data_IF_705016356923
#
_entry.id   IF_705016356923
#
_cell.length_a   1.000
_cell.length_b   1.000
_cell.length_c   1.000
_cell.angle_alpha   90.00
_cell.angle_beta   90.00
_cell.angle_gamma   90.00
#
_symmetry.space_group_name_H-M   'P 1'
#
loop_
_entity.id
_entity.type
_entity.pdbx_description
1 polymer ?
#
# COMPACT_ATOMS: atom_id res chain seq x y z
N UNK A 1 -9.56 -2.43 12.58
CA UNK A 1 -8.58 -3.75 13.32
C UNK A 1 -8.43 -2.53 14.65
N UNK A 2 -8.85 -2.66 16.12
CA UNK A 2 -8.74 -1.65 17.11
C UNK A 2 -7.21 -1.11 17.73
N UNK A 3 -7.07 -0.52 18.68
CA UNK A 3 -5.60 -0.23 19.31
C UNK A 3 -5.51 0.34 20.34
N UNK A 4 -4.45 0.32 20.99
CA UNK A 4 -4.20 0.55 22.42
C UNK A 4 -2.92 1.73 22.06
N UNK A 5 -2.97 2.57 22.37
CA UNK A 5 -1.62 3.44 22.32
C UNK A 5 -0.56 4.20 24.07
N UNK A 6 0.31 3.39 23.76
CA UNK A 6 0.97 3.72 25.06
C UNK A 6 2.02 4.82 24.13
N UNK A 7 2.14 6.06 25.03
CA UNK A 7 2.84 7.19 24.46
C UNK A 7 3.41 7.83 25.37
N UNK A 8 5.01 8.39 25.79
CA UNK A 8 5.97 8.72 26.31
C UNK A 8 6.29 8.23 27.58
N UNK A 9 6.71 6.67 27.01
CA UNK A 9 6.88 6.00 28.41
C UNK A 9 8.81 6.19 28.01
N UNK A 10 8.95 6.80 29.40
CA UNK A 10 10.49 7.14 29.64
C UNK A 10 11.37 6.16 30.67
N UNK A 11 12.62 6.19 29.60
CA UNK A 11 13.36 5.51 30.21
C UNK A 11 14.67 6.06 30.75
N UNK A 12 15.72 5.55 31.26
CA UNK A 12 17.43 5.82 31.09
C UNK A 12 17.87 4.09 30.50
N UNK A 13 19.12 4.75 29.72
CA UNK A 13 19.38 3.59 28.83
C UNK A 13 21.21 3.68 28.19
N UNK A 14 21.87 3.04 28.76
CA UNK A 14 23.38 3.47 27.80
C UNK A 14 23.56 2.74 26.32
N UNK A 15 22.18 3.45 25.48
CA UNK A 15 22.13 2.63 24.41
C UNK A 15 22.70 3.67 23.07
N UNK A 16 23.87 3.70 22.11
CA UNK A 16 24.90 4.51 20.96
C UNK A 16 26.17 3.76 20.97
N UNK A 17 26.58 4.50 19.82
CA UNK A 17 27.66 3.98 19.14
C UNK A 17 29.15 4.91 19.62
N UNK A 18 29.22 5.74 20.44
CA UNK A 18 30.18 6.57 20.67
C UNK A 18 30.45 6.13 22.64
N UNK A 19 31.74 5.93 22.96
CA UNK A 19 31.72 5.55 24.01
C UNK A 19 31.70 6.01 25.24
N UNK A 20 31.59 7.38 25.06
CA UNK A 20 30.45 8.01 26.44
C UNK A 20 28.57 7.67 26.50
N UNK A 21 28.44 7.13 25.29
CA UNK A 21 27.26 6.35 25.54
C UNK A 21 27.56 4.92 26.22
N UNK A 22 28.20 4.38 26.50
CA UNK A 22 28.10 3.18 26.88
C UNK A 22 28.44 3.20 28.93
N UNK A 23 29.22 4.33 28.86
CA UNK A 23 29.36 5.15 30.30
C UNK A 23 27.99 6.16 31.14
N UNK A 24 27.70 6.59 30.31
CA UNK A 24 26.83 7.66 30.52
C UNK A 24 24.99 7.26 30.06
N UNK A 25 24.47 7.11 31.09
CA UNK A 25 23.18 6.77 30.71
C UNK A 25 22.16 8.15 30.59
N UNK A 26 21.71 7.95 29.40
CA UNK A 26 20.59 8.92 28.93
C UNK A 26 19.11 8.83 28.75
N UNK A 27 18.15 9.67 28.30
CA UNK A 27 16.71 9.12 28.57
C UNK A 27 16.62 9.18 26.83
N UNK A 28 15.43 7.59 26.85
CA UNK A 28 14.96 7.52 25.88
C UNK A 28 13.26 7.54 26.08
N UNK A 29 12.56 8.05 24.95
CA UNK A 29 11.38 7.57 24.97
C UNK A 29 10.58 7.04 23.83
N UNK A 30 9.97 6.25 24.82
CA UNK A 30 9.19 5.28 23.55
C UNK A 30 7.45 5.84 23.65
N UNK A 31 6.79 5.48 22.36
CA UNK A 31 5.78 5.15 21.72
C UNK A 31 5.65 4.03 21.36
N UNK A 32 4.45 3.08 21.60
CA UNK A 32 3.60 2.19 21.69
C UNK A 32 2.38 1.74 20.79
N UNK A 33 2.18 1.31 19.40
CA UNK A 33 0.38 1.86 19.38
C UNK A 33 0.35 -0.27 18.99
N UNK A 34 -0.81 -0.60 19.67
CA UNK A 34 -0.47 -2.07 19.20
C UNK A 34 -2.02 -2.53 18.80
N UNK A 35 -2.35 -3.48 17.96
CA UNK A 35 -3.23 -3.29 16.98
C UNK A 35 -4.02 -4.86 17.29
N UNK A 36 -4.96 -4.82 18.03
CA UNK A 36 -5.49 -6.09 18.42
C UNK A 36 -7.29 -5.82 18.13
N UNK A 37 -7.68 -7.10 18.43
CA UNK A 37 -9.27 -6.92 18.76
C UNK A 37 -9.55 -7.07 19.91
N UNK A 38 -10.59 -6.28 20.45
CA UNK A 38 -11.21 -5.12 21.44
C UNK A 38 -12.92 -5.65 21.45
N UNK A 39 -13.39 -6.19 20.63
CA UNK A 39 -14.66 -6.42 20.99
C UNK A 39 -15.27 -7.48 21.68
N UNK A 40 -14.31 -8.08 22.34
CA UNK A 40 -14.57 -9.44 23.43
C UNK A 40 -13.86 -8.57 24.48
N UNK A 41 -13.30 -8.08 25.05
CA UNK A 41 -13.14 -7.49 26.00
C UNK A 41 -14.14 -6.33 26.13
N UNK A 42 -14.49 -5.28 25.13
CA UNK A 42 -15.38 -4.20 25.62
C UNK A 42 -17.18 -4.83 26.06
N UNK A 43 -17.26 -6.12 26.01
CA UNK A 43 -18.30 -7.02 25.95
C UNK A 43 -18.51 -7.43 26.98
N UNK A 44 -17.06 -8.25 27.71
CA UNK A 44 -16.93 -9.00 29.06
C UNK A 44 -16.39 -8.40 30.36
N UNK A 45 -15.92 -7.15 29.98
CA UNK A 45 -15.21 -6.19 30.62
C UNK A 45 -14.18 -6.94 31.50
N UNK A 46 -13.21 -8.27 30.72
CA UNK A 46 -12.58 -9.23 31.30
C UNK A 46 -11.11 -8.66 30.64
N UNK A 47 -10.18 -8.86 31.80
CA UNK A 47 -8.70 -8.44 31.68
C UNK A 47 -7.99 -9.64 30.55
N UNK A 48 -8.80 -11.04 30.62
CA UNK A 48 -8.61 -11.55 29.96
C UNK A 48 -8.76 -11.77 28.62
N UNK A 49 -9.74 -10.88 27.64
CA UNK A 49 -9.81 -10.54 26.63
C UNK A 49 -9.37 -9.49 26.13
N UNK A 50 -8.49 -9.23 26.60
CA UNK A 50 -7.51 -8.09 26.02
C UNK A 50 -5.97 -8.09 26.52
N UNK A 51 -5.18 -7.67 26.68
CA UNK A 51 -3.71 -7.30 26.74
C UNK A 51 -3.49 -6.29 27.91
N UNK A 52 -2.29 -6.81 29.20
CA UNK A 52 -2.09 -6.23 30.62
C UNK A 52 -0.66 -5.08 29.48
N UNK A 53 -1.54 -3.64 29.45
CA UNK A 53 -0.24 -2.59 29.02
C UNK A 53 0.42 -2.25 29.83
N UNK A 54 0.17 -2.61 30.99
CA UNK A 54 1.20 -2.12 32.47
C UNK A 54 2.41 -3.06 32.62
N UNK A 55 1.96 -4.35 32.13
CA UNK A 55 3.22 -5.61 31.73
C UNK A 55 3.92 -5.03 30.97
N UNK A 56 3.41 -4.49 29.70
CA UNK A 56 4.15 -4.33 28.21
C UNK A 56 4.80 -2.64 28.57
N UNK A 57 4.34 -1.58 28.90
CA UNK A 57 5.10 -0.65 29.81
C UNK A 57 6.66 -0.74 30.42
N UNK A 58 6.49 -1.54 31.36
CA UNK A 58 6.89 -2.75 32.51
C UNK A 58 8.02 -2.72 31.26
N UNK A 59 7.93 -4.13 30.37
CA UNK A 59 8.81 -4.96 29.41
C UNK A 59 9.26 -3.89 28.69
N UNK A 60 9.04 -2.71 28.28
CA UNK A 60 9.75 -1.39 27.75
C UNK A 60 10.88 -0.81 27.90
N UNK A 61 10.25 -0.07 29.55
CA UNK A 61 11.35 0.27 30.60
C UNK A 61 12.48 -0.41 30.74
N UNK A 62 12.15 -2.57 31.09
CA UNK A 62 13.23 -3.22 31.48
C UNK A 62 14.03 -3.36 30.15
N UNK A 63 13.62 -3.49 29.22
CA UNK A 63 14.40 -3.27 27.69
C UNK A 63 15.08 -2.09 27.48
N UNK A 64 14.94 -0.55 27.88
CA UNK A 64 15.66 0.69 27.77
C UNK A 64 16.52 0.42 28.87
N UNK A 65 16.69 -0.48 29.57
CA UNK A 65 17.37 -0.15 31.22
C UNK A 65 18.40 -1.56 31.09
N UNK A 66 18.22 -2.42 30.33
CA UNK A 66 18.53 -4.06 30.09
C UNK A 66 19.90 -3.40 29.41
N UNK A 67 20.47 -4.35 28.66
CA UNK A 67 21.69 -4.98 27.51
C UNK A 67 21.77 -3.83 26.78
N UNK A 68 23.17 -2.98 26.44
CA UNK A 68 23.44 -2.08 25.20
C UNK A 68 23.18 -2.66 24.18
N UNK A 69 22.42 -1.73 23.21
CA UNK A 69 22.93 -2.01 22.19
C UNK A 69 23.52 -0.38 21.41
N UNK A 70 23.94 -0.65 20.34
CA UNK A 70 24.99 0.41 19.39
C UNK A 70 23.51 1.51 18.76
N UNK A 71 22.51 0.77 18.28
CA UNK A 71 21.83 1.39 17.71
C UNK A 71 20.10 1.31 18.01
N UNK A 72 19.06 2.56 17.71
CA UNK A 72 18.46 2.55 18.29
C UNK A 72 17.42 1.84 17.21
N UNK A 73 17.68 1.49 16.85
CA UNK A 73 16.73 0.84 15.61
C UNK A 73 16.88 -0.78 16.38
N UNK A 74 17.62 -1.20 16.95
CA UNK A 74 17.95 -2.71 17.80
C UNK A 74 16.99 -2.56 18.77
N UNK A 75 16.97 -1.16 19.43
CA UNK A 75 16.18 -0.79 20.41
C UNK A 75 14.97 -1.21 20.16
N UNK A 76 14.22 -0.61 19.06
CA UNK A 76 12.96 -0.83 18.49
C UNK A 76 12.64 -1.98 18.67
N UNK A 77 13.10 -2.93 17.88
CA UNK A 77 13.27 -4.00 17.52
C UNK A 77 13.26 -5.36 18.60
N UNK A 78 13.71 -4.71 19.34
CA UNK A 78 13.48 -5.49 20.74
C UNK A 78 12.30 -5.33 21.32
N UNK A 79 11.94 -4.16 21.41
CA UNK A 79 10.93 -3.53 22.16
C UNK A 79 9.77 -4.34 21.38
N UNK A 80 9.65 -4.45 19.98
CA UNK A 80 8.46 -4.78 19.22
C UNK A 80 8.69 -6.52 19.30
N UNK A 81 9.59 -6.95 19.63
CA UNK A 81 9.68 -8.67 19.73
C UNK A 81 8.88 -8.52 21.06
N UNK A 82 9.18 -8.37 22.16
CA UNK A 82 8.34 -8.28 23.52
C UNK A 82 7.05 -8.10 23.12
N UNK A 83 6.77 -6.82 22.56
CA UNK A 83 5.05 -6.71 22.24
C UNK A 83 4.33 -7.85 21.61
N UNK A 84 4.96 -8.55 20.49
CA UNK A 84 3.98 -9.56 19.69
C UNK A 84 4.48 -10.63 20.77
N UNK A 85 5.42 -10.58 21.71
CA UNK A 85 5.17 -12.22 22.53
C UNK A 85 3.91 -12.32 23.57
N UNK A 86 2.76 -11.38 23.19
CA UNK A 86 1.76 -11.07 24.33
C UNK A 86 0.78 -11.73 23.04
N UNK A 87 0.08 -12.93 22.86
CA UNK A 87 -0.75 -13.60 22.04
C UNK A 87 -1.95 -12.42 21.21
N UNK A 88 -2.62 -11.70 22.54
CA UNK A 88 -3.55 -11.11 21.71
C UNK A 88 -3.28 -9.76 20.92
N UNK A 89 -1.65 -9.72 20.51
CA UNK A 89 -1.59 -8.47 20.17
C UNK A 89 -0.63 -8.85 18.50
N UNK A 90 -1.21 -8.75 17.32
CA UNK A 90 -1.36 -9.25 16.51
C UNK A 90 -0.07 -8.04 15.19
N UNK A 91 -0.41 -6.91 15.54
CA UNK A 91 0.99 -6.04 14.96
C UNK A 91 0.95 -4.91 16.28
N UNK A 92 2.52 -4.26 15.85
CA UNK A 92 2.83 -3.34 16.54
C UNK A 92 3.76 -2.44 15.97
N UNK A 93 3.75 -1.13 16.63
CA UNK A 93 4.09 0.12 15.50
C UNK A 93 5.10 0.83 16.83
N UNK A 94 6.30 0.49 16.82
CA UNK A 94 6.78 1.37 18.17
C UNK A 94 8.02 2.82 17.51
N UNK A 95 7.77 3.62 18.11
CA UNK A 95 8.50 4.54 18.41
C UNK A 95 10.04 4.82 19.13
N UNK A 96 11.14 4.74 18.89
CA UNK A 96 12.37 5.04 20.28
C UNK A 96 12.93 6.37 19.72
N UNK A 97 12.71 7.36 20.68
CA UNK A 97 13.11 8.78 20.44
C UNK A 97 14.36 8.79 21.33
N UNK A 98 15.19 9.83 21.08
CA UNK A 98 16.66 9.90 21.50
C UNK A 98 17.13 11.22 21.56
N UNK A 99 15.69 12.14 22.44
CA UNK A 99 16.29 13.38 22.30
C UNK A 99 17.68 14.36 22.95
N UNK A 100 18.16 13.47 23.59
CA UNK A 100 19.63 14.07 23.97
C UNK A 100 21.09 12.88 22.88
N UNK A 101 20.70 12.57 21.73
CA UNK A 101 21.71 12.25 20.62
C UNK A 101 22.82 12.97 20.46
N UNK A 102 24.06 12.74 20.43
CA UNK A 102 24.89 13.49 19.86
C UNK A 102 25.14 14.08 18.84
N UNK A 103 24.14 14.91 18.31
CA UNK A 103 24.23 15.78 17.53
C UNK A 103 24.83 17.06 17.21
N UNK A 104 25.98 17.66 16.37
CA UNK A 104 26.20 18.84 16.70
C UNK A 104 25.55 19.81 15.80
N UNK A 105 24.35 20.11 15.60
CA UNK A 105 23.36 21.05 15.05
C UNK A 105 22.35 21.26 16.33
N UNK A 106 21.80 22.23 16.07
CA UNK A 106 20.51 22.56 17.24
C UNK A 106 19.37 21.71 15.89
N UNK A 107 18.91 20.86 17.11
CA UNK A 107 17.41 19.82 16.86
C UNK A 107 16.85 19.63 18.00
N UNK A 108 15.86 19.15 17.58
CA UNK A 108 14.73 18.55 18.53
C UNK A 108 14.44 17.05 19.31
N UNK A 109 14.83 16.18 18.14
CA UNK A 109 14.51 14.69 18.51
C UNK A 109 15.49 14.07 17.64
N UNK A 110 15.88 12.71 17.57
CA UNK A 110 16.13 12.07 16.78
C UNK A 110 15.20 10.61 17.07
N UNK A 111 14.42 10.24 16.13
CA UNK A 111 13.98 9.10 16.68
C UNK A 111 13.35 7.75 15.37
N UNK A 112 13.67 6.39 15.39
CA UNK A 112 13.46 5.05 15.08
C UNK A 112 11.64 5.16 14.80
N UNK A 113 11.06 4.39 14.01
CA UNK A 113 9.60 3.91 14.26
C UNK A 113 9.71 2.89 13.08
N UNK A 114 9.68 1.78 14.02
CA UNK A 114 9.22 0.55 13.45
C UNK A 114 7.99 -0.08 13.63
N UNK A 115 7.50 -0.35 12.60
CA UNK A 115 6.22 -1.44 12.43
C UNK A 115 6.31 -2.97 12.30
N UNK A 116 5.68 -4.11 13.19
CA UNK A 116 5.84 -5.39 12.87
C UNK A 116 4.54 -6.08 12.94
N UNK A 117 4.04 -7.38 12.23
CA UNK A 117 3.16 -8.21 12.67
C UNK A 117 3.59 -9.40 13.18
N UNK A 118 3.01 -10.25 14.02
CA UNK A 118 3.40 -11.52 14.27
C UNK A 118 3.62 -12.45 13.27
N UNK A 119 2.75 -12.54 12.15
CA UNK A 119 3.40 -13.35 10.81
C UNK A 119 4.81 -13.14 10.83
N UNK A 120 5.24 -11.89 10.41
CA UNK A 120 6.84 -11.54 10.39
C UNK A 120 8.01 -12.28 11.56
N UNK A 121 7.23 -12.56 12.73
CA UNK A 121 8.15 -12.60 13.78
C UNK A 121 8.06 -14.34 14.06
N UNK A 122 7.37 -14.86 13.40
CA UNK A 122 6.84 -16.80 13.97
C UNK A 122 7.38 -17.05 12.96
N UNK A 123 7.77 -16.48 11.51
CA UNK A 123 8.80 -16.80 10.42
C UNK A 123 10.29 -17.64 11.65
N UNK A 124 10.49 -18.86 11.31
CA UNK A 124 11.76 -18.97 12.14
C UNK A 124 13.13 -18.37 11.86
N UNK A 125 13.65 -17.69 12.41
CA UNK A 125 14.57 -17.10 12.11
C UNK A 125 15.46 -18.20 11.98
N UNK A 126 15.46 -17.63 10.30
CA UNK A 126 16.42 -19.11 9.67
C UNK A 126 17.84 -18.03 9.50
N UNK A 127 18.56 -18.56 10.22
CA UNK A 127 19.96 -18.08 11.08
C UNK A 127 20.16 -17.51 9.75
N UNK A 128 21.19 -16.17 9.90
CA UNK A 128 21.56 -14.83 9.04
C UNK A 128 23.22 -15.60 9.23
N UNK A 129 22.98 -17.16 8.38
CA UNK A 129 24.25 -16.97 7.50
C UNK A 129 24.52 -15.60 6.45
N UNK A 130 25.43 -15.06 6.38
CA UNK A 130 25.82 -14.46 5.04
C UNK A 130 25.75 -14.36 4.12
N UNK A 131 24.49 -14.76 3.56
CA UNK A 131 24.45 -15.11 2.12
C UNK A 131 23.51 -13.38 2.06
N UNK A 132 23.91 -12.50 1.40
CA UNK A 132 23.43 -11.41 0.33
C UNK A 132 22.02 -11.75 -0.37
N UNK A 133 20.81 -12.00 0.33
CA UNK A 133 19.90 -12.87 -0.57
C UNK A 133 19.66 -11.68 -1.92
N UNK A 134 19.69 -12.56 -3.11
CA UNK A 134 19.75 -12.41 -4.26
C UNK A 134 18.49 -11.39 -4.34
N UNK A 135 19.00 -9.97 -5.18
CA UNK A 135 18.08 -9.00 -5.07
C UNK A 135 16.60 -9.61 -6.63
N UNK A 136 15.68 -10.20 -6.21
CA UNK A 136 14.98 -10.70 -7.52
C UNK A 136 13.97 -8.98 -7.91
N UNK A 137 14.28 -9.10 -9.57
CA UNK A 137 13.08 -8.34 -10.04
C UNK A 137 11.86 -8.66 -10.27
N UNK A 138 11.16 -8.12 -10.27
CA UNK A 138 9.50 -8.64 -10.47
C UNK A 138 8.51 -7.21 -10.93
N UNK A 139 7.79 -7.98 -11.75
CA UNK A 139 6.73 -7.05 -12.53
C UNK A 139 5.56 -7.34 -11.80
N UNK A 140 5.00 -5.74 -11.30
CA UNK A 140 3.54 -6.07 -10.71
C UNK A 140 2.58 -5.57 -11.62
N UNK A 141 1.41 -6.53 -12.12
CA UNK A 141 0.36 -5.09 -12.75
C UNK A 141 -0.49 -5.07 -11.29
N UNK A 142 -1.40 -3.96 -12.08
CA UNK A 142 -2.21 -2.97 -10.83
C UNK A 142 -3.55 -2.49 -11.89
N UNK A 143 -4.65 -2.73 -11.27
CA UNK A 143 -6.05 -2.03 -11.97
C UNK A 143 -7.11 -1.73 -10.80
N UNK A 144 -7.95 -1.58 -11.18
CA UNK A 144 -9.47 -1.18 -10.86
C UNK A 144 -10.11 0.05 -11.84
N UNK A 145 -11.47 -0.19 -10.90
CA UNK A 145 -12.39 0.66 -11.75
C UNK A 145 -13.53 0.78 -10.81
N UNK A 146 -13.24 1.01 -9.41
CA UNK A 146 -14.56 1.57 -8.42
C UNK A 146 -13.49 2.75 -7.78
N UNK A 147 -14.84 3.59 -7.23
CA UNK A 147 -14.24 4.38 -6.16
C UNK A 147 -12.70 5.70 -7.10
N UNK A 148 -12.23 6.67 -6.67
CA UNK A 148 -10.89 7.20 -7.21
C UNK A 148 -9.79 6.13 -7.34
N UNK A 149 -10.22 5.44 -8.41
CA UNK A 149 -8.81 4.54 -8.64
C UNK A 149 -7.18 5.10 -9.40
N UNK A 150 -7.32 6.31 -9.22
CA UNK A 150 -6.38 6.73 -9.30
C UNK A 150 -5.25 7.26 -8.06
N UNK A 151 -6.01 6.99 -7.08
CA UNK A 151 -5.62 7.87 -5.31
C UNK A 151 -5.57 6.56 -5.63
N UNK A 152 -6.37 5.13 -5.43
CA UNK A 152 -6.11 4.16 -4.84
C UNK A 152 -4.57 3.05 -5.13
N UNK A 153 -4.30 3.58 -6.78
CA UNK A 153 -3.59 2.98 -7.70
C UNK A 153 -2.47 3.71 -6.95
N UNK A 154 -1.86 5.32 -6.61
CA UNK A 154 -1.12 5.75 -6.09
C UNK A 154 -0.83 4.93 -4.33
N UNK A 155 -1.56 5.08 -3.99
CA UNK A 155 -1.45 4.77 -2.39
C UNK A 155 -0.63 3.46 -2.81
N UNK A 156 -1.32 2.20 -3.47
CA UNK A 156 -0.86 0.94 -3.73
C UNK A 156 0.74 1.16 -4.09
N UNK A 157 1.03 1.75 -4.87
CA UNK A 157 2.53 1.98 -5.21
C UNK A 157 3.15 2.22 -4.24
N UNK A 158 2.71 3.57 -3.35
CA UNK A 158 3.68 3.85 -1.86
C UNK A 158 3.32 2.44 -1.03
N UNK A 159 2.57 1.63 -0.87
CA UNK A 159 2.32 0.53 0.09
C UNK A 159 3.05 -0.82 -0.67
N UNK A 160 3.30 -0.59 -1.66
CA UNK A 160 4.26 -1.81 -2.45
C UNK A 160 5.94 -1.08 -2.00
N UNK A 161 6.72 -0.21 -2.03
CA UNK A 161 7.40 0.37 -1.62
C UNK A 161 7.99 0.39 -0.42
N UNK A 162 6.78 0.05 0.47
CA UNK A 162 6.79 0.07 1.78
C UNK A 162 7.05 -1.14 2.35
N UNK A 163 7.41 -2.29 1.47
CA UNK A 163 7.53 -3.48 1.82
C UNK A 163 8.35 -4.08 2.15
N UNK A 164 8.77 -4.91 2.82
CA UNK A 164 10.21 -5.18 3.47
C UNK A 164 11.44 -5.58 2.43
N UNK A 165 12.77 -5.00 2.27
CA UNK A 165 13.52 -5.39 1.20
C UNK A 165 13.05 -5.65 -0.44
N UNK A 166 11.90 -4.21 -0.24
CA UNK A 166 11.48 -4.12 -1.57
C UNK A 166 11.43 -2.60 -2.25
N UNK A 167 11.69 -2.22 -2.97
CA UNK A 167 11.87 -0.91 -4.05
C UNK A 167 11.03 -0.73 -4.92
N UNK A 168 10.33 0.40 -5.32
CA UNK A 168 9.42 0.31 -6.34
C UNK A 168 10.57 0.87 -7.60
N UNK A 169 11.30 0.24 -8.38
CA UNK A 169 12.38 1.08 -9.65
C UNK A 169 11.51 1.87 -10.68
N UNK A 170 10.71 1.82 -11.23
CA UNK A 170 9.63 2.19 -11.79
C UNK A 170 8.41 2.18 -11.77
N UNK A 171 7.31 2.92 -12.40
CA UNK A 171 6.07 3.15 -12.42
C UNK A 171 5.54 3.60 -13.76
N UNK A 172 4.69 2.75 -14.42
CA UNK A 172 4.63 3.13 -15.93
C UNK A 172 3.90 4.14 -16.33
N UNK A 173 3.40 4.76 -17.36
CA UNK A 173 2.19 5.28 -17.59
C UNK A 173 0.62 5.00 -17.10
N UNK A 174 -0.38 5.76 -16.91
CA UNK A 174 -1.86 4.94 -16.18
C UNK A 174 -2.37 5.28 -17.82
N UNK A 175 -3.15 3.74 -17.76
CA UNK A 175 -4.04 3.15 -18.76
C UNK A 175 -5.49 3.49 -18.60
N UNK A 176 -6.06 3.64 -19.46
CA UNK A 176 -7.53 3.29 -19.39
C UNK A 176 -7.46 2.02 -20.46
N UNK A 177 -8.48 1.05 -19.81
CA UNK A 177 -9.57 0.13 -20.70
C UNK A 177 -10.94 0.24 -20.45
N UNK A 178 -11.54 -0.39 -21.57
CA UNK A 178 -12.83 -0.80 -21.27
C UNK A 178 -13.21 -1.89 -20.58
N UNK A 179 -14.21 -1.74 -19.79
CA UNK A 179 -14.88 -2.94 -19.14
C UNK A 179 -15.52 -4.28 -20.08
N UNK A 180 -14.22 -4.75 -21.16
CA UNK A 180 -14.50 -5.91 -21.79
C UNK A 180 -14.70 -6.74 -21.76
N UNK A 181 -16.41 -7.44 -21.88
CA UNK A 181 -17.23 -8.86 -21.36
C UNK A 181 -17.62 -8.65 -19.83
N UNK A 182 -17.53 -7.15 -19.63
CA UNK A 182 -18.63 -6.50 -18.26
C UNK A 182 -20.26 -6.06 -18.87
N UNK A 183 -20.87 -6.27 -17.95
CA UNK A 183 -22.16 -5.50 -18.17
C UNK A 183 -22.18 -3.99 -18.22
N UNK A 184 -23.25 -3.88 -19.35
CA UNK A 184 -23.36 -2.39 -20.00
C UNK A 184 -23.14 -1.41 -18.99
N UNK A 185 -22.68 -0.57 -19.20
CA UNK A 185 -22.59 0.59 -18.01
C UNK A 185 -21.65 0.47 -16.74
N UNK A 186 -20.35 -0.55 -16.99
CA UNK A 186 -19.91 -1.02 -16.14
C UNK A 186 -18.71 0.34 -16.28
N UNK A 187 -17.83 0.55 -15.40
CA UNK A 187 -16.87 1.77 -15.24
C UNK A 187 -15.58 1.17 -15.96
N UNK A 188 -15.21 1.95 -16.68
CA UNK A 188 -13.82 1.57 -16.92
C UNK A 188 -12.51 1.61 -16.42
N UNK A 189 -11.59 0.71 -16.70
CA UNK A 189 -10.65 0.43 -15.67
C UNK A 189 -9.66 1.28 -15.56
N UNK A 190 -8.46 1.88 -14.70
CA UNK A 190 -7.34 1.83 -14.59
C UNK A 190 -6.46 0.74 -14.05
N UNK A 191 -5.23 0.83 -15.33
CA UNK A 191 -4.47 0.08 -15.09
C UNK A 191 -2.86 0.30 -15.20
N UNK A 192 -2.26 0.39 -14.73
CA UNK A 192 -0.88 0.47 -14.39
C UNK A 192 0.07 -0.80 -14.30
N UNK A 193 1.62 -0.58 -14.55
CA UNK A 193 2.90 -1.58 -13.93
C UNK A 193 3.19 -0.97 -13.25
N UNK A 194 4.15 -1.47 -12.23
CA UNK A 194 5.17 -1.18 -11.85
C UNK A 194 6.38 -2.57 -11.64
N UNK A 195 7.47 -1.75 -11.52
CA UNK A 195 9.08 -2.99 -11.30
C UNK A 195 9.26 -2.50 -10.55
N UNK A 196 9.48 -3.53 -9.49
CA UNK A 196 9.93 -3.41 -7.89
C UNK A 196 11.42 -4.38 -7.63
N UNK A 197 12.46 -4.19 -7.06
CA UNK A 197 13.66 -4.48 -6.86
C UNK A 197 13.30 -5.28 -5.59
N UNK A 198 13.40 -6.75 -5.27
CA UNK A 198 12.97 -7.38 -4.08
C UNK A 198 14.20 -8.46 -3.33
N UNK A 199 14.26 -8.55 -1.99
CA UNK A 199 14.43 -9.81 -1.48
C UNK A 199 14.05 -10.54 -1.02
N UNK A 200 12.10 -10.45 -1.01
CA UNK A 200 10.94 -11.12 -1.06
C UNK A 200 11.61 -12.25 -1.84
N UNK A 201 10.84 -13.74 -1.30
CA UNK A 201 10.57 -14.72 -2.36
C UNK A 201 9.30 -14.00 -3.31
N UNK A 202 8.83 -15.06 -4.52
CA UNK A 202 7.80 -14.69 -5.15
C UNK A 202 6.43 -14.98 -4.13
N UNK A 203 6.10 -16.06 -3.05
CA UNK A 203 5.43 -16.09 -2.35
C UNK A 203 5.07 -14.90 -1.12
N UNK A 204 6.49 -14.74 -0.70
CA UNK A 204 6.09 -13.36 0.23
C UNK A 204 5.62 -12.31 -0.41
N UNK A 205 6.21 -11.65 -1.81
CA UNK A 205 5.55 -10.83 -2.06
C UNK A 205 4.18 -10.78 -2.41
N UNK A 206 3.74 -11.97 -2.88
CA UNK A 206 2.05 -12.21 -3.14
C UNK A 206 1.61 -12.21 -2.13
N UNK A 207 1.75 -12.24 -0.70
CA UNK A 207 1.27 -12.43 0.58
C UNK A 207 1.30 -10.99 1.10
N UNK A 208 2.16 -10.03 0.62
CA UNK A 208 2.34 -8.45 0.63
C UNK A 208 1.80 -7.90 -0.18
N UNK A 209 1.04 -8.27 -1.14
CA UNK A 209 0.48 -7.42 -2.10
C UNK A 209 -1.28 -7.74 -1.55
N UNK A 210 -1.49 -8.87 -1.09
CA UNK A 210 -2.95 -9.40 -0.99
C UNK A 210 -3.21 -8.90 0.43
N UNK A 211 -2.76 -8.26 1.21
CA UNK A 211 -2.87 -7.63 2.44
C UNK A 211 -2.69 -6.00 1.77
N UNK A 212 -2.08 -5.61 0.88
CA UNK A 212 -2.53 -4.06 0.35
C UNK A 212 -3.83 -4.20 -0.28
N UNK A 213 -4.08 -4.91 -1.40
CA UNK A 213 -5.44 -5.47 -1.67
C UNK A 213 -6.65 -5.29 -0.44
N UNK A 214 -6.26 -5.88 0.31
CA UNK A 214 -7.42 -6.22 1.82
C UNK A 214 -7.61 -4.92 2.35
N UNK A 215 -6.49 -3.96 2.04
CA UNK A 215 -6.60 -2.60 3.39
C UNK A 215 -7.02 -1.95 2.13
N UNK A 216 -7.70 -1.76 1.22
CA UNK A 216 -8.35 -1.46 0.19
C UNK A 216 -9.47 -1.75 -0.37
N UNK A 217 -10.29 -2.70 0.63
CA UNK A 217 -11.50 -3.00 0.54
C UNK A 217 -11.60 -4.31 -0.04
N UNK A 218 -10.80 -4.70 -1.09
CA UNK A 218 -11.09 -5.84 -1.50
C UNK A 218 -11.42 -7.16 -1.31
N UNK A 219 -13.23 -7.40 -0.91
CA UNK A 219 -13.76 -8.29 -0.59
C UNK A 219 -13.58 -9.16 -2.07
N UNK A 220 -12.91 -10.81 -1.37
CA UNK A 220 -13.17 -11.55 -2.39
C UNK A 220 -14.63 -12.18 -2.31
N UNK A 221 -15.24 -11.87 -3.58
CA UNK A 221 -16.37 -12.14 -4.11
C UNK A 221 -16.22 -12.68 -5.46
N UNK A 222 -17.30 -13.62 -5.83
CA UNK A 222 -17.30 -14.64 -7.38
C UNK A 222 -16.61 -13.65 -8.31
N UNK A 223 -15.94 -14.30 -9.40
CA UNK A 223 -15.23 -13.89 -10.65
C UNK A 223 -16.27 -12.77 -11.66
N UNK A 224 -15.31 -11.77 -11.71
CA UNK A 224 -15.91 -10.69 -13.05
C UNK A 224 -16.49 -9.42 -11.90
N UNK A 225 -16.61 -9.11 -11.13
CA UNK A 225 -16.67 -8.39 -10.37
C UNK A 225 -15.59 -7.06 -10.58
N UNK A 226 -16.56 -5.44 -10.28
CA UNK A 226 -16.03 -4.51 -10.19
C UNK A 226 -15.22 -4.62 -8.63
N UNK A 227 -13.97 -4.07 -8.76
CA UNK A 227 -12.69 -3.92 -7.48
C UNK A 227 -12.28 -2.80 -7.82
N UNK A 228 -11.53 -2.65 -6.73
CA UNK A 228 -11.34 -0.95 -5.87
C UNK A 228 -9.47 -1.17 -6.05
N UNK A 229 -9.32 -2.53 -6.13
CA UNK A 229 -7.22 -2.78 -6.50
C UNK A 229 -7.33 -4.01 -6.51
N UNK A 230 -6.65 -4.17 -7.67
CA UNK A 230 -6.44 -5.78 -7.95
C UNK A 230 -4.42 -5.49 -8.74
N UNK A 231 -3.76 -6.67 -7.78
CA UNK A 231 -2.04 -6.80 -7.98
C UNK A 231 -1.96 -7.87 -8.11
N UNK A 232 -1.22 -8.07 -9.29
CA UNK A 232 -1.29 -9.88 -9.68
C UNK A 232 0.20 -9.38 -10.41
N UNK A 233 1.29 -10.89 -9.91
CA UNK A 233 2.77 -10.98 -9.78
C UNK A 233 2.99 -11.12 -11.76
N UNK A 234 3.26 -10.50 -12.58
CA UNK A 234 3.52 -10.96 -14.09
C UNK A 234 4.74 -12.08 -13.92
N UNK A 235 5.42 -11.06 -14.03
CA UNK A 235 7.09 -11.78 -13.68
C UNK A 235 7.36 -11.60 -12.78
N UNK A 236 8.65 -12.69 -12.61
CA UNK A 236 9.53 -12.83 -11.10
C UNK A 236 10.95 -13.39 -11.68
N UNK A 237 11.82 -12.70 -11.96
CA UNK A 237 13.04 -12.89 -12.31
C UNK A 237 13.04 -13.97 -13.54
N UNK A 238 12.13 -13.88 -14.15
CA UNK A 238 12.05 -14.99 -15.38
C UNK A 238 11.92 -15.97 -14.85
N UNK A 239 11.48 -16.44 -13.25
CA UNK A 239 11.49 -17.86 -12.48
C UNK A 239 9.95 -18.47 -13.53
N UNK A 240 9.97 -19.80 -13.89
CA UNK A 240 8.27 -20.59 -14.22
C UNK A 240 8.19 -21.26 -12.59
N UNK A 241 6.90 -20.85 -12.25
CA UNK A 241 6.43 -21.71 -11.40
C UNK A 241 4.70 -22.33 -11.64
N UNK A 242 4.57 -23.48 -11.50
CA UNK A 242 2.85 -23.96 -11.42
C UNK A 242 2.29 -24.09 -10.09
N UNK A 243 2.33 -23.82 -9.38
CA UNK A 243 1.86 -23.50 -8.36
C UNK A 243 0.64 -23.03 -8.57
N UNK A 244 -0.60 -23.43 -8.01
CA UNK A 244 -2.19 -23.18 -8.41
C UNK A 244 -2.30 -22.04 -7.78
N UNK A 245 -0.83 -21.26 -6.89
CA UNK A 245 -1.77 -20.54 -5.29
C UNK A 245 -0.75 -19.27 -6.33
N UNK A 246 0.44 -19.54 -7.37
CA UNK A 246 1.56 -18.17 -7.31
C UNK A 246 2.12 -19.17 -8.58
N UNK A 247 1.20 -18.97 -10.05
CA UNK A 247 1.35 -19.14 -10.82
C UNK A 247 2.65 -18.56 -11.92
N UNK A 248 3.57 -18.81 -12.76
CA UNK A 248 4.63 -17.82 -13.01
C UNK A 248 5.18 -18.27 -14.19
N UNK A 249 5.66 -17.24 -15.13
CA UNK A 249 4.57 -15.74 -15.33
C UNK A 249 3.10 -16.33 -15.06
N UNK A 250 2.24 -15.43 -15.11
CA UNK A 250 1.32 -14.53 -15.12
C UNK A 250 -0.03 -15.46 -16.11
N UNK A 251 -0.22 -16.61 -15.55
CA UNK A 251 -0.76 -17.41 -16.94
C UNK A 251 -1.49 -16.90 -18.14
N UNK A 252 -1.80 -15.58 -17.84
CA UNK A 252 -2.99 -14.86 -18.58
C UNK A 252 -2.30 -13.58 -19.30
N UNK A 253 -0.73 -13.19 -19.00
CA UNK A 253 -0.42 -11.71 -18.96
C UNK A 253 -0.27 -11.51 -21.04
N UNK A 254 0.49 -12.68 -21.48
CA UNK A 254 0.47 -12.75 -22.75
C UNK A 254 -0.56 -12.56 -23.85
N UNK A 255 -1.79 -12.16 -23.68
CA UNK A 255 -3.02 -12.28 -23.89
C UNK A 255 -3.61 -10.67 -23.40
N UNK A 256 -3.05 -9.56 -22.61
CA UNK A 256 -3.93 -8.64 -22.11
C UNK A 256 -3.02 -7.85 -22.32
N UNK A 257 -3.44 -7.13 -23.27
CA UNK A 257 -3.06 -5.59 -23.61
C UNK A 257 -2.85 -4.51 -22.21
N UNK A 258 -3.56 -4.53 -21.41
CA UNK A 258 -3.70 -3.76 -20.46
C UNK A 258 -2.50 -4.34 -19.30
N UNK A 259 -1.45 -5.14 -19.62
CA UNK A 259 -0.74 -5.39 -18.76
C UNK A 259 0.65 -5.24 -19.84
N UNK A 260 0.72 -5.74 -21.05
CA UNK A 260 1.83 -5.60 -21.66
C UNK A 260 2.28 -4.47 -22.06
N UNK A 261 1.04 -2.97 -22.61
CA UNK A 261 1.28 -2.02 -23.16
C UNK A 261 2.19 -1.10 -21.85
N UNK A 262 1.64 -1.31 -20.45
CA UNK A 262 2.33 -0.52 -19.34
C UNK A 262 3.46 -1.02 -19.09
N UNK A 263 3.43 -2.42 -19.24
CA UNK A 263 4.92 -3.16 -19.03
C UNK A 263 5.93 -2.37 -20.28
N UNK A 264 5.45 -2.58 -21.41
CA UNK A 264 6.45 -2.10 -22.53
C UNK A 264 6.83 -0.77 -22.49
N UNK A 265 6.32 0.19 -21.83
CA UNK A 265 6.00 1.46 -21.73
C UNK A 265 7.02 1.83 -20.57
N UNK A 266 7.51 1.19 -20.08
CA UNK A 266 8.06 0.88 -18.54
C UNK A 266 9.19 0.34 -18.80
N UNK A 267 9.60 -0.62 -19.49
CA UNK A 267 10.36 -1.42 -20.11
C UNK A 267 10.65 -2.00 -21.50
N UNK A 268 10.93 -1.16 -22.29
CA UNK A 268 11.25 -1.25 -23.91
C UNK A 268 11.51 -2.69 -24.63
N UNK A 269 12.68 -3.45 -23.66
CA UNK A 269 13.05 -4.34 -24.33
C UNK A 269 12.55 -5.56 -23.06
N UNK A 270 11.79 -5.51 -23.08
CA UNK A 270 10.96 -6.68 -21.56
C UNK A 270 10.85 -7.84 -22.12
N UNK A 271 11.21 -8.62 -22.10
CA UNK A 271 10.65 -10.43 -22.49
C UNK A 271 9.98 -11.24 -21.11
N UNK A 272 8.70 -11.62 -21.68
CA UNK A 272 7.79 -12.80 -21.18
C UNK A 272 8.55 -14.06 -21.50
N UNK A 273 8.47 -14.82 -20.28
CA UNK A 273 8.83 -16.01 -20.11
C UNK A 273 7.98 -17.53 -20.14
N UNK A 274 8.51 -18.81 -20.13
CA UNK A 274 7.42 -19.41 -19.71
C UNK A 274 6.68 -20.07 -21.44
N UNK A 275 5.56 -20.58 -21.07
CA UNK A 275 4.99 -21.30 -22.37
C UNK A 275 4.69 -20.68 -23.57
N UNK A 276 4.36 -19.11 -23.43
CA UNK A 276 4.38 -17.78 -24.17
C UNK A 276 5.60 -17.36 -24.60
N UNK A 277 6.72 -17.81 -24.25
CA UNK A 277 7.65 -16.57 -24.15
C UNK A 277 7.56 -15.99 -25.26
N UNK A 278 8.12 -14.82 -25.45
CA UNK A 278 8.55 -13.61 -26.26
C UNK A 278 8.97 -12.03 -25.98
N UNK A 279 9.06 -11.56 -26.70
CA UNK A 279 9.09 -10.10 -26.67
C UNK A 279 7.86 -9.32 -26.05
N UNK A 280 7.48 -8.59 -25.06
CA UNK A 280 6.52 -7.88 -24.83
C UNK A 280 5.67 -7.17 -26.01
N UNK A 281 6.72 -6.66 -26.38
CA UNK A 281 6.56 -5.71 -28.18
C UNK A 281 5.68 -6.34 -29.11
N UNK A 282 6.42 -7.99 -29.07
CA UNK A 282 5.52 -8.49 -30.06
C UNK A 282 4.10 -8.76 -29.52
N UNK A 283 4.29 -9.37 -28.36
CA UNK A 283 3.04 -10.26 -27.60
C UNK A 283 1.97 -8.97 -27.73
N UNK A 284 1.99 -8.07 -27.42
CA UNK A 284 1.43 -6.90 -27.16
C UNK A 284 0.96 -6.48 -28.81
N UNK A 285 1.64 -6.55 -29.80
CA UNK A 285 1.36 -6.47 -31.27
C UNK A 285 0.50 -7.62 -31.59
N UNK A 286 0.26 -9.05 -31.30
CA UNK A 286 -0.38 -10.13 -31.29
C UNK A 286 -1.71 -9.64 -30.50
N UNK A 287 -2.09 -9.65 -29.35
CA UNK A 287 -3.23 -9.03 -28.50
C UNK A 287 -4.50 -9.04 -29.42
N UNK A 288 -5.51 -9.16 -28.92
CA UNK A 288 -6.74 -8.60 -30.02
C UNK A 288 -7.86 -7.56 -28.80
N UNK A 289 -7.21 -7.39 -28.20
CA UNK A 289 -7.50 -5.93 -26.94
C UNK A 289 -6.75 -4.68 -27.11
N UNK A 290 -5.79 -5.09 -28.14
CA UNK A 290 -4.31 -3.68 -28.06
C UNK A 290 -5.41 -2.46 -28.32
N UNK A 291 -6.25 -2.45 -29.25
CA UNK A 291 -6.65 -1.24 -29.75
C UNK A 291 -7.84 -0.85 -29.01
N UNK A 292 -7.97 -1.58 -27.57
CA UNK A 292 -8.74 -0.54 -26.22
C UNK A 292 -8.10 -0.56 -25.56
N UNK A 293 -6.62 -0.34 -25.35
CA UNK A 293 -5.74 0.58 -24.05
C UNK A 293 -5.73 2.20 -24.59
N UNK A 294 -6.00 2.60 -24.14
CA UNK A 294 -5.44 4.51 -24.06
C UNK A 294 -4.49 4.79 -22.96
N UNK A 295 -3.41 5.18 -23.36
CA UNK A 295 -2.64 5.48 -22.68
C UNK A 295 -3.07 7.39 -21.90
N UNK A 296 -3.45 7.70 -20.71
CA UNK A 296 -4.19 8.57 -19.99
C UNK A 296 -2.95 9.74 -19.04
N UNK A 297 -2.10 9.54 -18.29
CA UNK A 297 -1.58 10.04 -17.99
C UNK A 297 -0.08 9.44 -17.49
N UNK A 298 0.80 10.38 -17.96
CA UNK A 298 2.41 9.64 -17.17
C UNK A 298 3.02 10.31 -16.45
N UNK A 299 2.38 11.30 -15.56
CA UNK A 299 2.44 11.95 -14.30
C UNK A 299 1.94 11.75 -12.88
N UNK A 300 0.80 10.47 -13.56
CA UNK A 300 -0.54 10.34 -12.14
C UNK A 300 0.04 10.20 -10.32
N UNK A 301 1.53 9.86 -10.70
CA UNK A 301 1.97 9.58 -9.46
C UNK A 301 2.17 11.27 -8.67
N UNK A 302 2.20 12.30 -9.30
CA UNK A 302 2.23 13.24 -8.61
C UNK A 302 1.36 13.80 -8.12
N UNK A 303 1.44 14.06 -6.74
CA UNK A 303 0.14 14.58 -6.34
C UNK A 303 -0.99 15.61 -6.92
N UNK A 304 -1.48 15.67 -7.14
CA UNK A 304 -2.45 17.69 -7.87
C UNK A 304 -2.53 17.11 -9.28
N UNK A 305 -2.34 16.32 -10.18
CA UNK A 305 -2.12 15.89 -11.53
C UNK A 305 -3.65 15.53 -11.99
N UNK A 306 -4.89 16.48 -12.15
CA UNK A 306 -6.31 16.29 -12.79
C UNK A 306 -6.02 14.96 -13.53
N UNK A 307 -7.26 13.99 -13.15
CA UNK A 307 -7.36 13.29 -13.77
C UNK A 307 -7.74 13.72 -15.45
N UNK A 308 -7.63 13.31 -16.35
CA UNK A 308 -7.66 13.82 -17.49
C UNK A 308 -9.41 13.66 -17.86
N UNK A 309 -9.70 15.01 -18.01
CA UNK A 309 -11.49 15.39 -18.05
C UNK A 309 -11.70 14.71 -19.57
N UNK A 310 -12.27 13.71 -19.12
CA UNK A 310 -13.29 12.84 -20.46
C UNK A 310 -14.14 14.00 -20.85
N UNK A 311 -13.46 14.80 -22.15
CA UNK A 311 -13.95 15.33 -23.34
C UNK A 311 -14.99 14.62 -23.77
N UNK A 312 -16.28 15.35 -23.34
CA UNK A 312 -17.58 14.73 -24.08
C UNK A 312 -17.63 15.31 -25.18
N UNK A 313 -17.40 14.84 -26.26
CA UNK A 313 -16.80 15.49 -27.81
C UNK A 313 -17.84 13.92 -28.30
N UNK A 314 -18.59 13.75 -28.29
CA UNK A 314 -19.55 13.03 -29.16
C UNK A 314 -21.14 13.37 -28.99
N UNK A 315 -21.89 14.32 -29.02
CA UNK A 315 -23.19 14.71 -28.61
C UNK A 315 -23.28 15.89 -29.50
N UNK A 316 -23.79 14.39 -30.87
CA UNK A 316 -23.69 15.38 -32.52
C UNK A 316 -24.87 16.33 -31.79
N UNK A 317 -24.70 17.49 -32.06
CA UNK A 317 -25.56 18.79 -32.39
C UNK A 317 -26.17 18.83 -33.81
N UNK A 318 -27.19 17.93 -33.94
CA UNK A 318 -28.02 18.05 -35.17
C UNK A 318 -29.11 19.68 -34.82
N UNK A 319 -28.31 20.12 -36.15
CA UNK A 319 -29.00 21.91 -36.17
C UNK A 319 -30.50 21.22 -37.09
N UNK A 320 -30.96 21.81 -36.37
CA UNK A 320 -32.43 22.14 -37.26
C UNK A 320 -33.39 22.17 -36.32
N UNK A 321 -34.29 23.11 -35.92
CA UNK A 321 -35.25 24.12 -36.27
C UNK A 321 -35.15 25.41 -35.43
N UNK A 322 -35.24 26.73 -36.14
CA UNK A 322 -35.52 27.96 -35.47
C UNK A 322 -36.57 27.70 -35.77
N UNK A 323 -37.92 28.76 -34.97
CA UNK A 323 -38.49 29.24 -35.86
C UNK A 323 -39.46 29.82 -33.77
N UNK A 324 -39.04 31.20 -33.96
CA UNK A 324 -40.12 32.97 -33.28
C UNK A 324 -40.73 31.82 -32.51
N UNK A 325 -41.40 32.69 -31.32
CA UNK A 325 -42.27 33.58 -30.70
C UNK A 325 -41.86 34.62 -29.38
N UNK A 326 -42.02 36.18 -29.81
CA UNK A 326 -42.24 36.79 -29.22
C UNK A 326 -42.83 36.88 -27.68
N UNK A 327 -42.12 37.90 -27.28
CA UNK A 327 -43.11 38.47 -25.82
C UNK A 327 -44.14 38.44 -24.90
N UNK A 328 -43.25 38.94 -23.70
CA UNK A 328 -44.25 39.68 -22.62
C UNK A 328 -44.07 39.43 -21.19
N UNK A 329 -43.67 41.09 -21.26
CA UNK A 329 -43.73 41.65 -19.76
C UNK A 329 -44.37 41.05 -18.64
N UNK A 330 -44.22 40.85 -17.64
CA UNK A 330 -44.91 41.51 -16.42
C UNK A 330 -44.47 41.11 -14.58
N UNK A 331 -44.13 42.58 -14.44
CA UNK A 331 -43.74 42.11 -13.07
C UNK A 331 -44.71 42.06 -12.26
N UNK A 332 -44.67 41.25 -10.53
CA UNK A 332 -45.27 41.61 -9.94
C UNK A 332 -44.21 41.17 -8.39
N UNK A 333 -44.07 41.69 -7.83
CA UNK A 333 -43.69 42.16 -6.24
C UNK A 333 -44.86 41.16 -5.25
N UNK A 334 -44.66 40.81 -4.73
CA UNK A 334 -46.08 40.69 -3.18
C UNK A 334 -44.80 40.03 -2.32
N UNK A 335 -45.19 40.60 -1.37
CA UNK A 335 -44.54 40.34 0.58
C UNK A 335 -44.83 39.43 1.26
N UNK A 336 -44.04 38.82 1.87
CA UNK A 336 -43.88 38.86 3.93
C UNK A 336 -45.67 38.00 3.85
N UNK A 337 -45.09 36.18 4.78
CA UNK A 337 -46.05 36.05 5.44
C UNK A 337 -44.90 35.82 6.66
N UNK A 338 -45.05 35.66 7.57
CA UNK A 338 -44.68 35.76 9.24
C UNK A 338 -44.46 33.67 9.62
N UNK A 339 -43.73 33.65 10.40
CA UNK A 339 -43.83 32.16 11.30
C UNK A 339 -44.79 32.85 12.46
N UNK A 340 -44.89 31.12 13.04
CA UNK A 340 -45.67 31.19 14.19
C UNK A 340 -44.28 30.13 14.82
N UNK A 341 -44.43 30.59 16.25
CA UNK A 341 -44.07 30.06 17.01
C UNK A 341 -44.55 28.83 17.55
N UNK A 342 -43.80 27.57 18.31
CA UNK A 342 -45.29 26.67 18.71
C UNK A 342 -44.01 25.46 19.05
#
# INVERSE_FOLDING_TARGET
>A
MDQIRLTGIRATGKHGVLDFEHERAQTFVVDATLFLDLAAAGRSDDLNDTVDYGAIAKGIVAIIEGEHVDLIEKLANRIVGMILGFPAVCRTQVTVHKPNAPITVPFDDVSVTVERSRETVDSPSRERSSEHGQVHHAIIAMGGNQGDVTATLRDAVRCIDGLPSTQVTGVSPLYRTDAWGMPEGTAEFRNAVVSVDTRLSAAELLAGLQRIEASHGRVRTDHWTSRTLDLDIIDFDGQESADPDLTLPHPRAWQRAFVLGPWLALEPDAELGGAHAGSVAQLLHETSDRDHIDEIADDWMVAGAQDPIVRDSDIGTSADDVDAIDDVDSVESIDSIELPEG
#
